data_IF_001206781416
#
_entry.id   IF_001206781416
#
_cell.length_a   1.000
_cell.length_b   1.000
_cell.length_c   1.000
_cell.angle_alpha   90.00
_cell.angle_beta   90.00
_cell.angle_gamma   90.00
#
_symmetry.space_group_name_H-M   'P 1'
#
loop_
_entity.id
_entity.type
_entity.pdbx_description
1 polymer ?
#
# COMPACT_ATOMS: atom_id res chain seq x y z
N UNK A 1 0.58 -5.95 6.63
CA UNK A 1 0.06 -5.88 5.08
C UNK A 1 1.48 -5.34 4.89
N UNK A 2 2.50 -5.68 3.62
CA UNK A 2 4.18 -5.25 3.02
C UNK A 2 3.91 -4.99 1.81
N UNK A 3 5.02 -4.20 1.44
CA UNK A 3 5.58 -3.26 -0.09
C UNK A 3 6.32 -4.87 -0.32
N UNK A 4 6.34 -5.61 -1.93
CA UNK A 4 7.28 -6.12 -2.32
C UNK A 4 7.40 -5.34 -3.57
N UNK A 5 9.05 -5.14 -3.90
CA UNK A 5 9.20 -4.81 -5.31
C UNK A 5 9.83 -6.01 -6.37
N UNK A 6 9.47 -6.11 -7.19
CA UNK A 6 10.09 -7.53 -7.98
C UNK A 6 10.25 -7.12 -9.87
N UNK A 7 10.81 -7.35 -10.02
CA UNK A 7 11.42 -7.03 -11.94
C UNK A 7 11.04 -8.50 -12.50
N UNK A 8 10.83 -8.78 -13.76
CA UNK A 8 10.47 -9.94 -14.47
C UNK A 8 11.38 -9.77 -15.41
N UNK A 9 12.90 -10.69 -15.55
CA UNK A 9 13.93 -10.70 -16.68
C UNK A 9 13.38 -11.00 -17.83
N UNK A 10 13.97 -10.39 -19.07
CA UNK A 10 15.21 -9.77 -19.16
C UNK A 10 14.78 -8.44 -19.15
N UNK A 11 13.49 -7.89 -18.89
CA UNK A 11 13.55 -6.26 -19.02
C UNK A 11 13.56 -5.91 -17.95
N UNK A 12 13.96 -4.55 -16.97
CA UNK A 12 14.32 -4.08 -15.97
C UNK A 12 12.86 -3.45 -16.01
N UNK A 13 11.91 -3.90 -16.13
CA UNK A 13 10.42 -3.57 -15.51
C UNK A 13 10.34 -3.94 -14.03
N UNK A 14 10.35 -2.81 -13.16
CA UNK A 14 9.58 -3.31 -11.70
C UNK A 14 8.50 -3.41 -11.51
N UNK A 15 8.15 -3.76 -10.70
CA UNK A 15 6.70 -3.40 -10.03
C UNK A 15 6.63 -4.00 -8.50
N UNK A 16 5.56 -3.85 -8.06
CA UNK A 16 5.33 -3.68 -6.66
C UNK A 16 3.86 -4.21 -6.88
N UNK A 17 3.95 -4.99 -5.73
CA UNK A 17 2.71 -5.77 -4.80
C UNK A 17 2.70 -5.34 -3.64
N UNK A 18 1.41 -5.77 -2.83
CA UNK A 18 1.11 -4.91 -1.56
C UNK A 18 0.85 -6.62 -1.40
N UNK A 19 1.34 -7.05 -0.16
CA UNK A 19 1.25 -8.64 0.33
C UNK A 19 0.33 -8.49 2.03
N UNK A 20 -0.54 -9.36 2.20
CA UNK A 20 -1.31 -9.14 3.63
C UNK A 20 -0.35 -9.92 4.21
N UNK A 21 -0.46 -10.01 5.72
CA UNK A 21 -0.14 -10.25 6.83
C UNK A 21 0.39 -12.00 6.51
N UNK A 22 -0.81 -12.88 5.78
CA UNK A 22 -0.75 -14.53 5.41
C UNK A 22 -0.15 -14.60 4.43
N UNK A 23 0.40 -14.01 3.91
CA UNK A 23 1.01 -13.95 2.13
C UNK A 23 -0.16 -13.64 1.14
N UNK A 24 -1.02 -12.98 1.19
CA UNK A 24 -1.97 -13.04 0.19
C UNK A 24 -1.44 -11.69 -0.68
N UNK A 25 -1.56 -11.64 -1.85
CA UNK A 25 -1.41 -10.36 -2.59
C UNK A 25 -2.86 -9.78 -2.71
N UNK A 26 -2.64 -8.45 -2.23
CA UNK A 26 -4.01 -7.51 -1.95
C UNK A 26 -3.72 -6.77 -2.98
N UNK A 27 -2.83 -6.30 -3.65
CA UNK A 27 -2.58 -5.47 -4.95
C UNK A 27 -1.69 -5.15 -5.51
N UNK A 28 -1.46 -5.68 -7.19
CA UNK A 28 -0.55 -5.58 -7.72
C UNK A 28 0.22 -3.86 -8.84
N UNK A 29 1.10 -3.80 -8.76
CA UNK A 29 1.22 -2.82 -9.61
C UNK A 29 0.41 -3.21 -11.60
N UNK A 30 -0.15 -2.36 -11.98
CA UNK A 30 -0.33 -2.70 -13.22
C UNK A 30 1.00 -1.94 -14.25
N UNK A 31 1.54 -1.05 -13.56
CA UNK A 31 2.54 0.16 -14.15
C UNK A 31 3.66 -0.72 -13.86
N UNK A 32 4.67 -1.08 -14.92
CA UNK A 32 6.00 -1.16 -14.44
C UNK A 32 7.31 0.15 -14.18
N UNK A 33 7.90 0.08 -13.16
CA UNK A 33 8.78 1.22 -13.18
C UNK A 33 10.37 1.18 -13.46
N UNK A 34 11.27 2.06 -13.72
CA UNK A 34 12.66 1.68 -14.36
C UNK A 34 13.58 1.23 -13.02
N UNK A 35 13.65 1.16 -11.41
CA UNK A 35 14.21 1.63 -10.61
C UNK A 35 13.17 0.34 -8.96
N UNK A 36 14.31 -0.05 -8.89
CA UNK A 36 12.97 -0.97 -7.34
C UNK A 36 13.02 0.49 -6.61
N UNK A 37 13.64 1.52 -6.57
CA UNK A 37 13.24 2.60 -5.45
C UNK A 37 12.13 3.29 -5.99
N UNK A 38 11.90 3.48 -7.62
CA UNK A 38 10.37 3.67 -7.94
C UNK A 38 9.48 2.90 -7.55
N UNK A 39 9.60 2.03 -7.90
CA UNK A 39 8.31 0.45 -7.72
C UNK A 39 7.92 0.75 -5.97
N UNK A 40 8.88 0.48 -5.30
CA UNK A 40 8.94 0.08 -3.72
C UNK A 40 7.97 1.59 -3.36
N UNK A 41 8.36 3.09 -3.44
CA UNK A 41 8.10 4.78 -3.44
C UNK A 41 5.99 4.44 -3.84
N UNK A 42 6.04 4.16 -4.86
CA UNK A 42 4.83 4.34 -5.32
C UNK A 42 4.11 2.82 -4.33
N UNK A 43 4.88 1.90 -4.45
CA UNK A 43 3.95 0.77 -3.74
C UNK A 43 3.69 1.14 -2.29
N UNK A 44 4.56 1.73 -1.73
CA UNK A 44 4.39 2.43 -0.11
C UNK A 44 3.57 3.79 0.22
N UNK A 45 3.03 4.14 -1.45
CA UNK A 45 2.24 5.62 -1.17
C UNK A 45 0.71 4.85 -1.50
N UNK A 46 0.85 3.52 -2.14
CA UNK A 46 0.00 2.96 -2.49
C UNK A 46 -0.98 2.32 -1.06
N UNK A 47 0.34 1.39 -0.61
CA UNK A 47 -0.08 0.98 1.19
C UNK A 47 -0.36 1.92 2.01
N UNK A 48 -0.02 2.90 2.26
CA UNK A 48 -0.75 4.24 2.81
C UNK A 48 -2.30 4.77 2.94
N UNK A 49 -2.85 4.47 0.93
CA UNK A 49 -3.90 4.51 0.75
C UNK A 49 -4.68 3.57 1.50
N UNK A 50 -4.45 2.45 1.37
CA UNK A 50 -4.94 1.32 2.15
C UNK A 50 -5.12 0.89 3.26
N UNK A 51 -4.24 1.57 4.24
CA UNK A 51 -4.27 1.60 5.82
C UNK A 51 -4.81 2.88 6.26
N UNK A 52 -4.95 4.39 5.31
CA UNK A 52 -6.10 4.86 5.42
C UNK A 52 -7.54 5.19 5.43
N UNK A 53 -7.67 3.88 4.25
CA UNK A 53 -9.18 3.60 3.99
C UNK A 53 -9.70 2.42 4.67
N UNK A 54 -8.85 1.87 5.31
CA UNK A 54 -9.11 0.99 6.50
C UNK A 54 -9.19 1.32 7.87
N UNK A 55 -8.55 2.49 8.36
CA UNK A 55 -8.78 2.91 9.39
C UNK A 55 -9.84 3.55 9.61
N UNK A 56 -10.86 2.82 10.62
CA UNK A 56 -11.99 3.06 11.80
C UNK A 56 -12.15 4.66 11.53
N UNK A 57 -13.90 4.91 11.15
CA UNK A 57 -13.34 6.69 11.53
C UNK A 57 -13.77 6.62 12.92
N UNK A 58 -13.25 8.16 13.31
CA UNK A 58 -12.85 8.47 14.66
C UNK A 58 -14.22 8.55 15.41
N UNK A 59 -13.60 7.33 16.82
CA UNK A 59 -14.44 7.32 17.39
C UNK A 59 -15.36 8.73 17.82
N UNK A 60 -17.12 8.85 17.37
CA UNK A 60 -17.59 10.13 17.44
C UNK A 60 -17.16 10.90 18.99
N UNK A 61 -16.67 11.41 19.36
CA UNK A 61 -16.69 12.07 20.73
C UNK A 61 -17.68 12.50 21.32
N UNK A 62 -18.29 11.77 22.61
CA UNK A 62 -19.22 11.98 23.53
C UNK A 62 -19.15 13.52 23.31
N UNK A 63 -19.87 14.02 22.97
CA UNK A 63 -20.56 15.41 23.36
C UNK A 63 -20.53 15.63 24.83
N UNK A 64 -19.44 16.48 25.62
CA UNK A 64 -19.83 16.82 26.74
C UNK A 64 -21.05 17.92 25.94
N UNK A 65 -21.73 17.49 26.88
CA UNK A 65 -23.14 18.71 27.46
C UNK A 65 -22.72 19.43 28.37
N UNK A 66 -21.97 20.79 27.79
CA UNK A 66 -21.44 21.91 28.71
C UNK A 66 -23.11 22.13 29.37
N UNK A 67 -23.62 22.12 30.90
CA UNK A 67 -24.70 22.19 31.77
C UNK A 67 -24.46 23.97 32.05
#
# INVERSE_FOLDING_TARGET
>A
MNVLAFSTPPTSDWRWRIVGSDGEIVEESSVSFPTIAHATAAGTERLQFHRDRDRPPPARAPWRRRR
#
